data_IF_865239450899
#
_entry.id   IF_865239450899
#
_cell.length_a   1.000
_cell.length_b   1.000
_cell.length_c   1.000
_cell.angle_alpha   90.00
_cell.angle_beta   90.00
_cell.angle_gamma   90.00
#
_symmetry.space_group_name_H-M   'P 1'
#
loop_
_entity.id
_entity.type
_entity.pdbx_description
1 polymer ?
#
# COMPACT_ATOMS: atom_id res chain seq x y z
N UNK A 1 0.32 -23.14 -2.32
CA UNK A 1 1.15 -22.15 -2.20
C UNK A 1 0.89 -20.70 -1.56
N UNK A 2 -0.74 -20.56 -1.28
CA UNK A 2 -1.48 -19.53 -0.31
C UNK A 2 -0.94 -19.81 1.58
N UNK A 3 -0.44 -21.54 1.62
CA UNK A 3 -0.97 -21.94 3.07
C UNK A 3 0.98 -21.55 3.56
N UNK A 4 1.93 -21.27 2.95
CA UNK A 4 3.55 -21.26 3.31
C UNK A 4 3.27 -19.65 3.76
N UNK A 5 2.46 -18.97 3.28
CA UNK A 5 2.61 -16.99 3.41
C UNK A 5 1.48 -16.87 5.35
N UNK A 6 0.75 -17.71 4.51
CA UNK A 6 -0.07 -18.20 5.96
C UNK A 6 0.54 -18.84 7.04
N UNK A 7 1.53 -19.24 7.33
CA UNK A 7 2.12 -20.08 7.97
C UNK A 7 3.31 -19.47 8.47
N UNK A 8 3.94 -18.62 7.79
CA UNK A 8 5.25 -17.26 8.27
C UNK A 8 4.59 -16.24 9.00
N UNK A 9 3.24 -15.48 8.97
CA UNK A 9 2.99 -15.08 10.21
C UNK A 9 2.65 -15.56 11.17
N UNK A 10 2.90 -15.01 12.44
CA UNK A 10 3.03 -15.55 13.64
C UNK A 10 1.17 -14.63 14.29
N UNK A 11 0.60 -16.21 15.13
CA UNK A 11 -0.58 -15.79 15.37
C UNK A 11 -1.75 -16.79 14.76
N UNK A 12 -2.75 -16.15 15.67
CA UNK A 12 -4.45 -16.64 15.54
C UNK A 12 -4.93 -16.00 14.25
N UNK A 13 -5.47 -16.79 13.36
CA UNK A 13 -6.19 -16.37 11.84
C UNK A 13 -6.69 -14.98 12.32
N UNK A 14 -7.09 -14.40 13.16
CA UNK A 14 -7.74 -13.37 13.37
C UNK A 14 -6.27 -12.26 13.03
N UNK A 15 -5.31 -12.70 13.92
CA UNK A 15 -4.12 -11.65 14.22
C UNK A 15 -3.72 -11.59 12.44
N UNK A 16 -3.23 -12.86 11.82
CA UNK A 16 -3.00 -12.70 10.34
C UNK A 16 -3.85 -11.51 9.33
N UNK A 17 -4.73 -12.06 9.50
CA UNK A 17 -5.84 -11.14 8.78
C UNK A 17 -5.56 -9.61 9.17
N UNK A 18 -5.47 -9.03 10.30
CA UNK A 18 -5.85 -7.54 10.56
C UNK A 18 -4.09 -7.60 10.42
N UNK A 19 -2.98 -8.18 10.71
CA UNK A 19 -1.70 -7.64 9.79
C UNK A 19 -1.68 -7.52 8.67
N UNK A 20 -2.42 -8.64 7.63
CA UNK A 20 -2.18 -8.34 6.54
C UNK A 20 -2.84 -7.00 5.73
N UNK A 21 -4.17 -6.73 6.37
CA UNK A 21 -4.95 -5.47 6.24
C UNK A 21 -4.09 -4.00 6.66
N UNK A 22 -3.20 -4.07 7.90
CA UNK A 22 -2.32 -3.41 8.24
C UNK A 22 -1.55 -3.02 7.50
N UNK A 23 -0.46 -3.83 7.04
CA UNK A 23 0.49 -3.90 5.35
C UNK A 23 -0.45 -3.11 4.27
N UNK A 24 -1.57 -3.43 3.70
CA UNK A 24 -2.46 -2.97 2.85
C UNK A 24 -2.80 -1.50 2.72
N UNK A 25 -3.17 -1.11 4.15
CA UNK A 25 -3.26 0.06 4.83
C UNK A 25 -2.13 1.06 4.46
N UNK A 26 -0.70 0.26 5.09
CA UNK A 26 0.14 1.06 4.87
C UNK A 26 0.74 1.38 4.12
N UNK A 27 0.75 0.52 2.64
CA UNK A 27 1.35 0.59 1.35
C UNK A 27 0.37 1.86 0.52
N UNK A 28 -0.92 1.33 0.80
CA UNK A 28 -1.69 2.67 0.49
C UNK A 28 -1.39 3.94 0.64
N UNK A 29 -1.35 4.22 2.21
CA UNK A 29 -0.45 5.52 2.60
C UNK A 29 0.41 5.81 2.27
N UNK A 30 1.10 5.08 1.94
CA UNK A 30 2.57 5.76 1.46
C UNK A 30 2.70 5.88 -0.33
N UNK A 31 2.14 5.02 -0.73
CA UNK A 31 1.76 5.25 -2.40
C UNK A 31 1.18 6.93 -2.40
N UNK A 32 -0.02 7.03 -1.19
CA UNK A 32 -1.08 8.72 -1.61
C UNK A 32 0.13 9.76 -0.92
N UNK A 33 0.85 9.30 0.04
CA UNK A 33 1.51 10.32 0.94
C UNK A 33 2.97 10.61 0.48
N UNK A 34 3.47 9.56 -0.49
CA UNK A 34 5.11 9.81 -0.73
C UNK A 34 5.34 9.27 -2.13
N UNK A 35 4.64 7.86 -2.79
CA UNK A 35 4.71 8.62 -4.63
C UNK A 35 3.84 9.34 -5.41
N UNK A 36 2.17 9.89 -5.04
CA UNK A 36 1.89 10.93 -5.81
C UNK A 36 1.85 11.97 -5.79
N UNK A 37 2.90 12.40 -4.36
CA UNK A 37 3.14 13.98 -4.45
C UNK A 37 4.61 14.05 -6.04
N UNK A 38 5.38 12.82 -5.87
CA UNK A 38 6.18 12.54 -6.45
C UNK A 38 5.65 12.44 -8.13
N UNK A 39 4.91 11.85 -8.27
CA UNK A 39 4.20 11.32 -9.63
C UNK A 39 3.62 12.29 -10.22
N UNK A 40 2.81 13.33 -9.37
CA UNK A 40 1.84 13.99 -9.52
C UNK A 40 2.50 15.69 -10.49
N UNK A 41 3.23 15.67 -10.00
CA UNK A 41 4.01 17.05 -11.36
C UNK A 41 4.55 16.07 -12.51
N UNK A 42 4.83 15.20 -12.61
CA UNK A 42 5.35 14.75 -13.94
C UNK A 42 3.97 14.59 -15.09
N UNK A 43 2.61 14.09 -14.70
CA UNK A 43 1.87 14.31 -15.15
C UNK A 43 1.50 15.36 -16.11
N UNK A 44 1.09 14.98 -16.91
CA UNK A 44 0.90 15.80 -18.62
C UNK A 44 -0.56 16.79 -18.22
N UNK A 45 -0.82 16.51 -16.86
CA UNK A 45 -2.15 17.48 -17.11
C UNK A 45 -2.05 18.90 -15.86
N UNK A 46 -1.32 19.11 -15.59
CA UNK A 46 -0.42 20.29 -14.43
C UNK A 46 0.36 21.54 -15.74
N UNK A 47 0.18 21.04 -16.70
CA UNK A 47 0.91 22.50 -17.90
C UNK A 47 -0.59 23.24 -18.35
N UNK A 48 -1.47 23.70 -17.09
CA UNK A 48 -2.49 24.51 -17.62
C UNK A 48 -1.82 25.48 -17.90
N UNK A 49 -1.80 26.14 -19.47
CA UNK A 49 -1.32 27.57 -19.87
C UNK A 49 -2.48 28.09 -19.57
N UNK A 50 -1.90 29.09 -18.75
CA UNK A 50 -2.84 30.68 -18.38
C UNK A 50 -2.32 31.75 -19.62
#
# INVERSE_FOLDING_TARGET
MYRALWNLLPGPKPVKALLAVAIAVGVFFLLMEVVFPWVSPMMPYNDVAV
#
